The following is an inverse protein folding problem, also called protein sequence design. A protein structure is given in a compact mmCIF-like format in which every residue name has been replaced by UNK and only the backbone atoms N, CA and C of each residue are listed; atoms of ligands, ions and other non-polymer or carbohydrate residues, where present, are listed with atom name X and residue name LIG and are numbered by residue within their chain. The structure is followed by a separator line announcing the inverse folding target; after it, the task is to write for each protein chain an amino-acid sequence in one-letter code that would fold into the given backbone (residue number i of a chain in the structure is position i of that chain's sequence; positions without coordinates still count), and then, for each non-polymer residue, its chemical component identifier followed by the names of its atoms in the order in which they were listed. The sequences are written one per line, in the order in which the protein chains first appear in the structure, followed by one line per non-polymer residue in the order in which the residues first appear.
data_IF_852252401450
#
_entry.id   IF_852252401450
#
_cell.length_a   1.000
_cell.length_b   1.000
_cell.length_c   1.000
_cell.angle_alpha   90.00
_cell.angle_beta   90.00
_cell.angle_gamma   90.00
#
_symmetry.space_group_name_H-M   'P 1'
#
loop_
_entity.id
_entity.type
_entity.pdbx_description
1 polymer ?
#
# COMPACT_ATOMS: atom_id res chain seq x y z
N UNK A 1 -54.62 49.76 -7.29
CA UNK A 1 -55.67 48.84 -6.89
C UNK A 1 -54.78 47.67 -6.27
N UNK A 2 -53.78 47.59 -5.70
CA UNK A 2 -54.14 47.21 -3.80
C UNK A 2 -54.10 45.53 -4.07
N UNK A 3 -53.46 44.39 -3.71
CA UNK A 3 -52.89 44.61 -2.24
C UNK A 3 -52.90 43.44 -1.78
N UNK A 4 -51.83 42.73 -0.54
CA UNK A 4 -51.89 41.21 -0.32
C UNK A 4 -51.31 40.39 -0.98
N UNK A 5 -50.00 40.50 -0.05
CA UNK A 5 -49.15 39.67 0.81
C UNK A 5 -49.44 38.67 1.07
N UNK A 6 -48.54 37.40 0.63
CA UNK A 6 -48.49 36.29 1.56
C UNK A 6 -46.89 36.02 2.04
N UNK A 7 -46.85 36.22 3.45
CA UNK A 7 -45.35 35.92 3.75
C UNK A 7 -45.87 34.57 4.36
N UNK A 8 -45.08 33.76 3.77
CA UNK A 8 -45.58 31.77 4.28
C UNK A 8 -43.78 32.26 4.69
N UNK A 9 -43.37 32.20 6.08
CA UNK A 9 -42.21 31.78 6.97
C UNK A 9 -40.97 30.76 6.10
N UNK A 10 -40.03 31.78 5.89
CA UNK A 10 -38.36 31.20 6.31
C UNK A 10 -38.74 30.12 7.59
N UNK A 11 -38.54 28.93 7.81
CA UNK A 11 -38.20 28.13 8.73
C UNK A 11 -36.72 27.91 8.84
N UNK A 12 -36.38 28.63 8.49
CA UNK A 12 -34.39 28.37 9.19
C UNK A 12 -34.28 27.05 10.06
N UNK A 13 -34.12 25.99 9.78
CA UNK A 13 -33.21 24.88 10.16
C UNK A 13 -32.26 24.89 10.63
N UNK A 14 -31.68 24.90 11.80
CA UNK A 14 -30.03 24.82 12.09
C UNK A 14 -29.80 23.54 11.47
N UNK A 15 -28.74 23.25 11.26
CA UNK A 15 -28.01 21.84 11.11
C UNK A 15 -27.51 21.62 12.76
N UNK A 16 -28.46 20.04 13.45
CA UNK A 16 -28.42 20.01 14.29
C UNK A 16 -27.15 18.37 14.26
N UNK A 17 -25.83 18.90 14.39
CA UNK A 17 -24.73 17.59 14.83
C UNK A 17 -24.97 16.26 14.29
N UNK A 18 -23.81 15.66 13.93
CA UNK A 18 -23.25 14.58 14.19
C UNK A 18 -23.91 13.25 14.08
N UNK A 19 -25.02 13.08 12.66
CA UNK A 19 -25.48 11.80 12.27
C UNK A 19 -24.69 10.81 11.16
N UNK A 20 -23.46 10.06 11.34
CA UNK A 20 -23.29 9.19 10.54
C UNK A 20 -24.29 8.77 9.78
N UNK A 21 -23.95 8.98 8.86
CA UNK A 21 -24.90 8.33 7.30
C UNK A 21 -24.19 7.39 6.77
N UNK A 22 -24.91 6.10 8.09
CA UNK A 22 -24.29 4.84 7.66
C UNK A 22 -25.24 4.61 6.35
N UNK A 23 -24.47 4.74 5.03
CA UNK A 23 -25.25 3.93 4.17
C UNK A 23 -24.75 2.63 4.07
N UNK A 24 -26.34 2.24 4.70
CA UNK A 24 -26.22 0.40 4.54
C UNK A 24 -26.59 0.34 2.90
N UNK A 25 -25.21 0.52 2.18
CA UNK A 25 -26.08 -0.75 1.29
C UNK A 25 -26.24 -1.98 1.07
N UNK A 26 -27.61 -2.09 1.29
CA UNK A 26 -27.97 -3.29 1.12
C UNK A 26 -27.66 -4.04 -0.02
N UNK A 27 -27.29 -5.15 -0.09
CA UNK A 27 -26.81 -5.81 -0.86
C UNK A 27 -28.13 -6.21 -1.67
N UNK A 28 -28.49 -5.20 -2.65
CA UNK A 28 -29.17 -6.09 -3.98
C UNK A 28 -28.72 -7.10 -4.67
N UNK A 29 -28.88 -8.32 -4.01
CA UNK A 29 -28.60 -9.42 -4.73
C UNK A 29 -29.23 -9.50 -6.12
N UNK A 30 -28.26 -9.05 -7.12
CA UNK A 30 -28.55 -9.70 -8.76
C UNK A 30 -28.95 -11.44 -8.60
N UNK A 31 -30.36 -11.22 -9.35
CA UNK A 31 -30.93 -12.52 -9.17
C UNK A 31 -30.83 -13.05 -10.87
N UNK A 32 -30.38 -14.09 -11.26
CA UNK A 32 -31.01 -14.56 -12.41
C UNK A 32 -32.34 -14.58 -12.72
N UNK A 33 -32.46 -14.98 -14.09
CA UNK A 33 -34.07 -14.72 -14.37
C UNK A 33 -34.74 -16.34 -14.15
N UNK A 34 -33.82 -17.12 -12.96
CA UNK A 34 -34.51 -18.71 -12.68
C UNK A 34 -34.02 -18.45 -10.91
N UNK A 35 -34.09 -17.20 -10.52
CA UNK A 35 -34.30 -16.68 -8.81
C UNK A 35 -32.94 -17.40 -8.81
N UNK A 36 -31.50 -17.70 -9.31
CA UNK A 36 -30.05 -18.31 -8.72
C UNK A 36 -29.66 -16.84 -8.37
N UNK A 37 -28.59 -16.63 -6.80
CA UNK A 37 -28.03 -15.60 -6.60
C UNK A 37 -26.94 -15.43 -7.08
N UNK A 38 -26.88 -15.06 -7.71
CA UNK A 38 -25.12 -14.63 -8.40
C UNK A 38 -24.23 -14.61 -7.08
N UNK A 39 -23.67 -15.43 -6.76
CA UNK A 39 -22.40 -15.27 -5.55
C UNK A 39 -21.51 -14.44 -6.38
N UNK A 40 -21.20 -13.21 -6.22
CA UNK A 40 -20.08 -12.85 -6.09
C UNK A 40 -18.81 -13.71 -5.72
N UNK A 41 -17.62 -13.95 -7.05
CA UNK A 41 -16.95 -15.08 -6.75
C UNK A 41 -15.40 -13.99 -5.57
N UNK A 42 -16.36 -14.55 -3.95
CA UNK A 42 -15.10 -14.57 -3.30
C UNK A 42 -13.89 -15.23 -3.14
N UNK A 43 -12.94 -14.93 -3.73
CA UNK A 43 -11.69 -15.87 -3.61
C UNK A 43 -11.23 -16.45 -2.84
N UNK A 44 -10.93 -17.07 -2.98
CA UNK A 44 -11.37 -18.54 -1.51
C UNK A 44 -10.10 -17.79 -0.36
N UNK A 45 -9.67 -18.16 0.99
CA UNK A 45 -8.90 -17.04 1.72
C UNK A 45 -7.29 -17.81 1.15
N UNK A 46 -7.31 -18.58 0.32
CA UNK A 46 -6.25 -19.52 0.46
C UNK A 46 -5.30 -18.84 -1.14
N UNK A 47 -6.31 -18.56 -1.84
CA UNK A 47 -5.81 -17.79 -3.44
C UNK A 47 -5.60 -16.12 -2.30
N UNK A 48 -5.99 -15.45 -2.16
CA UNK A 48 -5.38 -14.30 -1.41
C UNK A 48 -4.16 -14.16 -0.21
N UNK A 49 -3.72 -14.75 0.48
CA UNK A 49 -2.43 -15.38 0.58
C UNK A 49 -1.16 -15.92 -0.37
N UNK A 50 -1.85 -16.34 -1.14
CA UNK A 50 -0.88 -17.03 -2.21
C UNK A 50 -0.79 -15.80 -3.27
N UNK A 51 -1.72 -14.75 -3.71
CA UNK A 51 -1.46 -13.22 -3.77
C UNK A 51 -0.57 -12.59 -3.28
N UNK A 52 -0.89 -12.54 -1.56
CA UNK A 52 0.09 -12.05 -0.84
C UNK A 52 1.58 -11.69 -1.15
N UNK A 53 1.69 -13.56 -0.35
CA UNK A 53 3.30 -14.38 -0.91
C UNK A 53 3.72 -14.15 -2.14
N UNK A 54 3.26 -13.49 -3.40
CA UNK A 54 3.98 -13.54 -4.13
C UNK A 54 4.49 -12.01 -4.54
N UNK A 55 2.97 -11.24 -3.63
CA UNK A 55 3.43 -9.33 -4.03
C UNK A 55 4.74 -9.31 -2.82
N UNK A 56 4.92 -10.46 -1.84
CA UNK A 56 6.17 -10.01 -1.34
C UNK A 56 7.76 -10.27 -1.94
N UNK A 57 7.44 -11.43 -2.57
CA UNK A 57 8.30 -11.69 -3.16
C UNK A 57 8.90 -11.30 -4.28
N UNK A 58 7.83 -10.17 -5.12
CA UNK A 58 8.03 -9.53 -6.11
C UNK A 58 8.96 -8.21 -5.42
N UNK A 59 8.54 -7.71 -4.70
CA UNK A 59 8.68 -6.29 -3.60
C UNK A 59 10.33 -6.76 -3.30
N UNK A 60 10.27 -7.77 -2.48
CA UNK A 60 12.07 -8.17 -2.27
C UNK A 60 12.85 -8.03 -3.06
N UNK A 61 12.48 -9.05 -4.93
CA UNK A 61 13.38 -8.18 -6.00
C UNK A 61 13.55 -6.97 -6.38
N UNK A 62 12.43 -6.09 -5.93
CA UNK A 62 12.86 -4.90 -6.55
C UNK A 62 13.78 -4.49 -5.54
N UNK A 63 13.51 -4.43 -4.13
CA UNK A 63 14.04 -3.90 -2.92
C UNK A 63 15.86 -4.27 -3.24
N UNK A 64 16.12 -5.44 -3.72
CA UNK A 64 17.71 -6.26 -3.71
C UNK A 64 17.65 -4.80 -5.48
N UNK A 65 17.15 -5.56 -6.33
CA UNK A 65 17.33 -4.33 -7.74
C UNK A 65 18.12 -3.30 -7.66
N UNK A 66 16.64 -2.46 -6.60
CA UNK A 66 17.30 -1.01 -5.94
C UNK A 66 18.80 -0.95 -5.39
N UNK A 67 19.26 -1.62 -4.66
CA UNK A 67 20.38 -1.81 -3.81
C UNK A 67 21.24 -1.93 -5.13
N UNK A 68 21.75 -2.35 -6.14
CA UNK A 68 22.32 -3.06 -6.65
C UNK A 68 22.25 -1.83 -7.67
N UNK A 69 21.53 -0.86 -8.38
CA UNK A 69 21.37 0.20 -9.44
C UNK A 69 22.02 1.32 -8.12
N UNK A 70 21.84 1.29 -7.05
CA UNK A 70 21.98 2.29 -6.17
C UNK A 70 24.06 2.06 -5.93
N UNK A 71 24.18 0.97 -5.84
CA UNK A 71 25.78 0.54 -5.97
C UNK A 71 26.32 1.02 -7.24
N UNK A 72 25.95 0.99 -8.48
CA UNK A 72 26.17 1.37 -9.80
C UNK A 72 26.13 2.50 -10.01
N UNK A 73 25.50 3.29 -9.72
CA UNK A 73 24.89 4.78 -9.57
C UNK A 73 26.02 5.54 -8.71
N UNK A 74 26.64 5.18 -7.64
CA UNK A 74 28.02 5.55 -6.49
C UNK A 74 29.26 5.26 -7.66
N UNK A 75 29.34 3.74 -8.21
CA UNK A 75 30.87 3.48 -8.78
C UNK A 75 30.93 4.27 -10.07
N UNK A 76 29.44 4.31 -10.75
CA UNK A 76 29.50 5.33 -12.21
C UNK A 76 29.98 6.93 -11.86
N UNK A 77 29.67 7.77 -10.67
CA UNK A 77 29.75 9.02 -10.26
C UNK A 77 31.14 9.23 -9.98
N UNK A 78 31.59 8.08 -9.34
CA UNK A 78 33.47 8.17 -8.42
C UNK A 78 33.94 8.10 -10.27
N UNK A 79 33.61 7.08 -10.75
CA UNK A 79 34.54 6.68 -12.49
C UNK A 79 34.42 7.96 -13.47
N UNK A 80 33.27 8.45 -13.11
CA UNK A 80 33.02 10.19 -13.75
C UNK A 80 34.29 11.18 -13.30
N UNK A 81 34.05 10.87 -12.06
CA UNK A 81 34.84 12.54 -11.21
C UNK A 81 36.37 11.76 -11.28
N UNK A 82 36.68 10.67 -11.24
CA UNK A 82 38.83 9.79 -11.50
C UNK A 82 38.39 10.35 -12.83
N UNK A 83 38.04 10.23 -14.07
CA UNK A 83 38.60 10.95 -15.05
C UNK A 83 38.41 12.16 -15.64
N UNK A 84 37.51 12.97 -14.95
CA UNK A 84 37.03 13.93 -15.49
C UNK A 84 35.82 14.35 -16.32
N UNK A 85 35.02 13.14 -16.59
CA UNK A 85 34.68 12.92 -17.77
C UNK A 85 33.13 12.83 -17.17
N UNK A 86 32.26 13.93 -17.14
CA UNK A 86 30.74 13.87 -16.74
C UNK A 86 30.29 13.44 -18.06
N UNK A 87 29.46 12.48 -18.21
CA UNK A 87 27.75 12.10 -18.60
C UNK A 87 26.67 12.29 -17.81
N UNK A 88 26.30 13.38 -17.50
CA UNK A 88 25.37 13.47 -16.78
C UNK A 88 23.82 13.11 -17.52
N UNK A 89 23.96 12.71 -18.89
CA UNK A 89 22.26 12.21 -19.65
C UNK A 89 22.86 10.64 -19.24
N UNK A 90 23.74 10.09 -19.24
CA UNK A 90 23.41 8.37 -18.63
C UNK A 90 23.22 8.74 -17.21
N UNK A 91 23.85 9.68 -16.23
CA UNK A 91 23.69 9.27 -15.18
C UNK A 91 21.85 10.04 -14.48
N UNK A 92 21.42 10.75 -15.79
CA UNK A 92 19.89 11.12 -15.31
C UNK A 92 19.26 9.53 -15.95
N UNK A 93 19.25 8.89 -16.74
CA UNK A 93 19.09 7.53 -17.53
C UNK A 93 19.15 6.81 -16.10
N UNK A 94 20.46 6.43 -15.71
CA UNK A 94 20.53 5.11 -14.41
C UNK A 94 19.51 5.73 -13.46
N UNK A 95 19.62 6.71 -13.12
CA UNK A 95 18.65 7.26 -11.66
C UNK A 95 17.66 7.15 -11.78
N UNK A 96 17.02 7.75 -13.41
CA UNK A 96 15.19 7.36 -13.80
C UNK A 96 14.75 5.71 -13.53
N UNK A 97 15.93 4.85 -14.02
CA UNK A 97 15.54 3.33 -13.69
C UNK A 97 15.72 3.18 -12.33
N UNK A 98 16.62 3.82 -11.79
CA UNK A 98 16.39 3.17 -9.91
C UNK A 98 15.42 3.95 -9.22
N UNK A 99 14.73 5.17 -9.71
CA UNK A 99 13.46 5.63 -9.32
C UNK A 99 12.10 4.81 -10.01
N UNK A 100 11.87 4.42 -10.79
CA UNK A 100 11.16 3.63 -11.48
C UNK A 100 11.25 2.22 -10.61
N UNK A 101 11.85 1.71 -10.05
CA UNK A 101 11.87 -0.21 -9.16
C UNK A 101 11.64 0.24 -7.86
N UNK A 102 12.55 1.68 -7.56
CA UNK A 102 11.91 1.90 -5.94
C UNK A 102 10.56 2.40 -5.71
N UNK A 103 9.32 3.52 -7.05
CA UNK A 103 8.15 3.30 -7.06
C UNK A 103 7.25 2.22 -7.28
N UNK A 104 7.78 1.15 -8.19
CA UNK A 104 7.11 0.23 -8.04
C UNK A 104 7.41 -0.46 -6.40
N UNK A 105 8.54 -1.04 -6.30
CA UNK A 105 8.42 -1.15 -4.51
C UNK A 105 6.93 -0.57 -4.02
N UNK A 106 6.94 0.54 -3.50
CA UNK A 106 6.25 1.98 -2.70
C UNK A 106 5.13 1.21 -3.39
N UNK A 107 4.46 1.41 -4.35
CA UNK A 107 2.87 0.57 -5.04
C UNK A 107 2.79 -0.84 -4.53
N UNK A 108 3.62 -1.86 -4.13
CA UNK A 108 3.31 -3.69 -3.64
C UNK A 108 3.11 -2.86 -2.28
N UNK A 109 3.69 -2.11 -1.47
CA UNK A 109 3.70 -1.91 -0.22
C UNK A 109 2.63 -1.11 0.16
N UNK A 110 2.01 -0.56 -0.71
CA UNK A 110 0.73 -0.30 -0.38
C UNK A 110 -0.58 -1.32 -0.80
N UNK A 111 -0.21 -1.70 -1.58
CA UNK A 111 -0.99 -3.13 -2.20
C UNK A 111 -1.12 -4.48 -0.70
N UNK A 112 0.09 -4.39 -0.35
CA UNK A 112 0.46 -5.49 1.13
C UNK A 112 -0.52 -5.10 2.38
N UNK A 113 -0.45 -3.43 2.30
CA UNK A 113 -0.58 -2.49 3.59
C UNK A 113 -2.28 -2.89 3.47
N UNK A 114 -3.41 -2.95 2.39
CA UNK A 114 -4.40 -2.70 2.26
C UNK A 114 -5.00 -4.08 2.19
N UNK A 115 -4.24 -5.08 1.68
CA UNK A 115 -4.87 -6.33 1.84
C UNK A 115 -4.50 -7.24 4.05
N UNK A 116 -3.45 -6.33 4.42
CA UNK A 116 -3.16 -6.85 5.73
C UNK A 116 -4.60 -5.91 6.62
N UNK A 117 -4.60 -4.69 5.99
CA UNK A 117 -6.01 -4.29 7.03
C UNK A 117 -7.43 -4.74 6.45
N UNK A 118 -7.85 -5.57 5.78
CA UNK A 118 -8.94 -6.31 5.46
C UNK A 118 -8.92 -7.31 5.98
N UNK A 119 -7.70 -8.35 6.71
CA UNK A 119 -7.64 -9.56 6.82
C UNK A 119 -7.90 -9.32 8.62
N UNK A 120 -7.72 -8.31 9.29
CA UNK A 120 -7.47 -7.95 10.88
C UNK A 120 -9.08 -8.19 11.37
N UNK A 121 -9.29 -9.34 11.69
CA UNK A 121 -10.39 -9.81 12.27
C UNK A 121 -9.41 -9.63 13.73
N UNK A 122 -9.97 -9.47 14.82
CA UNK A 122 -9.52 -8.71 15.74
C UNK A 122 -9.00 -10.01 16.74
N UNK A 123 -6.98 -10.30 16.95
CA UNK A 123 -6.85 -11.70 17.18
C UNK A 123 -6.99 -11.08 19.43
N UNK A 124 -7.44 -12.22 19.33
CA UNK A 124 -7.62 -12.26 20.99
C UNK A 124 -6.34 -12.29 21.62
N UNK A 125 -6.50 -11.15 22.90
CA UNK A 125 -5.70 -11.29 24.28
C UNK A 125 -5.08 -12.67 24.48
N UNK A 126 -3.70 -13.17 24.03
CA UNK A 126 -2.97 -13.37 24.87
C UNK A 126 -2.12 -14.72 23.93
N UNK A 127 -1.81 -14.57 22.55
CA UNK A 127 -1.00 -15.45 21.70
C UNK A 127 0.14 -14.58 21.54
N UNK A 128 0.81 -15.29 22.03
CA UNK A 128 2.91 -14.82 22.26
C UNK A 128 2.89 -15.32 20.31
N UNK A 129 3.00 -14.32 19.74
CA UNK A 129 3.35 -14.45 18.54
C UNK A 129 5.27 -14.47 18.28
N UNK A 130 5.72 -15.04 17.59
CA UNK A 130 7.34 -15.52 17.57
C UNK A 130 7.60 -13.93 17.19
N UNK A 131 7.97 -13.36 18.22
CA UNK A 131 7.86 -11.44 18.15
C UNK A 131 9.25 -11.35 17.00
N UNK A 132 9.54 -10.94 15.80
CA UNK A 132 10.32 -10.70 14.77
C UNK A 132 9.87 -9.14 14.66
N UNK A 133 11.00 -8.25 14.26
CA UNK A 133 11.22 -7.09 14.19
C UNK A 133 11.07 -6.95 12.32
N UNK A 134 10.04 -5.98 11.81
CA UNK A 134 10.03 -6.09 10.55
C UNK A 134 10.81 -4.71 9.89
N UNK A 135 11.66 -5.18 8.84
CA UNK A 135 12.73 -4.30 8.42
C UNK A 135 11.51 -2.94 8.14
N UNK A 136 12.45 -1.53 8.32
CA UNK A 136 12.11 -0.34 8.09
C UNK A 136 11.67 -0.24 6.63
N UNK A 137 12.64 -1.08 5.60
CA UNK A 137 13.10 -0.79 4.21
C UNK A 137 12.25 -1.86 3.45
N UNK A 138 12.71 -3.12 4.22
CA UNK A 138 12.11 -3.80 3.26
C UNK A 138 11.55 -5.30 3.58
N UNK A 139 10.55 -4.70 5.05
CA UNK A 139 9.44 -5.53 5.66
C UNK A 139 9.40 -6.99 5.45
N UNK A 140 10.83 -7.63 5.36
CA UNK A 140 11.68 -8.76 5.90
C UNK A 140 11.77 -8.80 7.16
N UNK A 141 11.76 -10.34 7.93
CA UNK A 141 10.88 -10.37 9.08
C UNK A 141 12.75 -10.37 9.27
N UNK A 142 13.00 -9.57 10.49
CA UNK A 142 14.49 -9.56 11.35
C UNK A 142 13.93 -10.19 12.44
N UNK A 143 15.33 -11.16 13.20
CA UNK A 143 15.43 -11.88 13.97
C UNK A 143 15.38 -10.61 15.58
N UNK A 144 14.90 -10.69 16.67
CA UNK A 144 14.92 -9.75 17.62
C UNK A 144 16.29 -9.26 17.82
N UNK A 145 16.94 -10.01 18.03
CA UNK A 145 18.68 -9.62 18.11
C UNK A 145 19.17 -9.34 16.97
N UNK A 146 18.38 -9.33 15.58
CA UNK A 146 18.70 -9.28 14.42
C UNK A 146 19.08 -7.66 14.34
N UNK A 147 20.64 -6.69 14.14
CA UNK A 147 21.05 -5.97 13.92
C UNK A 147 20.59 -5.27 12.60
N UNK A 148 21.04 -6.10 11.55
CA UNK A 148 20.91 -5.69 10.14
C UNK A 148 19.37 -6.82 9.40
N UNK A 149 18.70 -6.09 8.61
CA UNK A 149 17.71 -6.95 7.68
C UNK A 149 18.87 -8.05 6.63
N UNK A 150 19.02 -9.57 7.04
CA UNK A 150 19.43 -10.17 6.10
C UNK A 150 18.83 -10.43 4.64
N UNK A 151 17.76 -9.39 4.21
CA UNK A 151 17.82 -9.35 2.79
C UNK A 151 17.73 -8.12 2.00
N UNK A 152 17.93 -6.62 3.02
CA UNK A 152 18.60 -5.63 2.27
C UNK A 152 19.59 -4.77 2.75
N UNK A 153 20.03 -5.25 3.95
CA UNK A 153 21.54 -4.86 4.55
C UNK A 153 20.65 -3.47 5.08
N UNK A 154 19.58 -3.20 5.65
CA UNK A 154 19.31 -1.92 6.48
C UNK A 154 19.25 -2.40 8.10
N UNK A 155 20.21 -1.54 8.70
CA UNK A 155 19.94 -1.62 10.32
C UNK A 155 18.39 -1.29 10.92
N UNK A 156 19.08 -2.62 11.80
CA UNK A 156 17.80 -1.77 12.93
C UNK A 156 17.48 -0.91 13.62
N UNK A 157 17.18 0.37 13.11
CA UNK A 157 17.10 1.47 14.20
C UNK A 157 15.39 1.51 14.89
#
# INVERSE_FOLDING_TARGET
MGGLSDRARLSAQRPNSAGDVVVTVAASGVRDAKGKQIQQASSAPGEAKKAASELRKERAGLARRYQELRGDLGGLLIEMARRDQFNFHLLRLRAAEAVTVEQRAREIDGALTLHAASGRTALPPGTVAMSSKKCTSCTGAIPLDGNFCAYCGTPTQ
#
